data_IF_448353181147
#
_entry.id   IF_448353181147
#
_cell.length_a   1.000
_cell.length_b   1.000
_cell.length_c   1.000
_cell.angle_alpha   90.00
_cell.angle_beta   90.00
_cell.angle_gamma   90.00
#
_symmetry.space_group_name_H-M   'P 1'
#
loop_
_entity.id
_entity.type
_entity.pdbx_description
1 polymer ?
#
# COMPACT_ATOMS: atom_id res chain seq x y z
N UNK A 1 52.69 -63.87 14.83
CA UNK A 1 51.67 -63.39 15.67
C UNK A 1 50.59 -62.95 15.83
N UNK A 2 49.44 -64.13 14.83
CA UNK A 2 48.23 -64.23 15.44
C UNK A 2 47.28 -63.13 15.46
N UNK A 3 46.71 -62.69 14.09
CA UNK A 3 45.28 -64.03 14.23
C UNK A 3 43.91 -63.01 14.51
N UNK A 4 43.12 -62.49 14.14
CA UNK A 4 41.64 -62.76 14.31
C UNK A 4 40.57 -61.13 13.76
N UNK A 5 40.48 -61.74 12.60
CA UNK A 5 38.44 -61.17 12.23
C UNK A 5 37.13 -61.27 12.90
N UNK A 6 36.76 -60.51 11.82
CA UNK A 6 35.16 -60.33 12.12
C UNK A 6 34.65 -59.37 13.18
N UNK A 7 32.79 -59.41 13.15
CA UNK A 7 31.79 -59.04 11.57
C UNK A 7 31.16 -58.11 12.55
N UNK A 8 30.38 -56.97 11.95
CA UNK A 8 29.22 -56.66 11.41
C UNK A 8 28.29 -55.98 12.83
N UNK A 9 27.30 -55.02 12.26
CA UNK A 9 25.73 -54.64 12.65
C UNK A 9 25.95 -52.87 12.70
N UNK A 10 25.24 -52.49 11.36
CA UNK A 10 23.83 -52.49 10.66
C UNK A 10 23.19 -51.87 11.75
N UNK A 11 22.93 -50.75 10.87
CA UNK A 11 21.71 -49.72 11.63
C UNK A 11 21.64 -48.35 10.27
N UNK A 12 21.04 -48.78 9.42
CA UNK A 12 20.15 -47.86 8.85
C UNK A 12 19.19 -46.92 9.78
N UNK A 13 19.35 -45.55 9.96
CA UNK A 13 19.02 -44.71 10.54
C UNK A 13 18.68 -43.77 9.21
N UNK A 14 17.78 -44.10 8.79
CA UNK A 14 16.77 -42.97 7.78
C UNK A 14 16.28 -41.60 8.68
N UNK A 15 17.09 -40.40 8.76
CA UNK A 15 16.59 -39.61 9.73
C UNK A 15 15.55 -38.92 8.59
N UNK A 16 14.33 -38.97 8.82
CA UNK A 16 12.99 -38.20 8.70
C UNK A 16 13.42 -37.15 9.26
N UNK A 17 13.46 -35.73 8.60
CA UNK A 17 13.49 -34.69 8.75
C UNK A 17 12.44 -34.40 8.49
N UNK A 18 11.36 -33.72 9.67
CA UNK A 18 9.52 -33.54 9.97
C UNK A 18 10.14 -32.33 9.04
N UNK A 19 9.01 -32.38 7.44
CA UNK A 19 9.31 -31.32 7.32
C UNK A 19 8.46 -29.99 7.87
N UNK A 20 9.33 -28.64 8.17
CA UNK A 20 9.32 -27.34 8.64
C UNK A 20 8.34 -26.74 7.87
N UNK A 21 7.33 -27.32 7.74
CA UNK A 21 6.05 -26.29 6.97
C UNK A 21 6.21 -24.90 7.90
N UNK A 22 6.46 -24.17 7.05
CA UNK A 22 6.10 -22.75 7.31
C UNK A 22 4.89 -22.72 7.79
N UNK A 23 3.98 -22.58 8.47
CA UNK A 23 2.87 -22.54 8.36
C UNK A 23 2.78 -20.98 8.32
N UNK A 24 2.52 -20.31 6.77
CA UNK A 24 2.39 -18.80 6.75
C UNK A 24 1.52 -18.64 7.56
N UNK A 25 1.83 -17.90 8.38
CA UNK A 25 0.51 -16.83 9.14
C UNK A 25 0.25 -15.71 7.91
N UNK A 26 -1.32 -16.42 7.20
CA UNK A 26 -1.91 -15.64 6.45
C UNK A 26 -2.34 -14.39 7.29
N UNK A 27 -1.52 -12.84 6.85
CA UNK A 27 -1.59 -11.90 8.00
C UNK A 27 -3.34 -11.49 7.59
N UNK A 28 -3.76 -11.83 9.11
CA UNK A 28 -5.20 -11.45 8.83
C UNK A 28 -5.41 -10.33 8.64
N UNK A 29 -5.40 -9.72 7.57
CA UNK A 29 -5.77 -8.50 7.63
C UNK A 29 -7.35 -8.73 8.04
N UNK A 30 -7.94 -7.13 8.81
CA UNK A 30 -9.03 -7.23 9.86
C UNK A 30 -10.33 -7.46 8.87
N UNK A 31 -11.54 -6.69 9.29
CA UNK A 31 -12.39 -7.27 8.95
C UNK A 31 -12.95 -6.83 7.43
N UNK A 32 -12.20 -6.06 6.44
CA UNK A 32 -12.09 -5.93 5.20
C UNK A 32 -10.79 -6.37 4.82
N UNK A 33 -10.55 -7.29 5.09
CA UNK A 33 -9.29 -7.95 4.31
C UNK A 33 -7.44 -6.87 4.90
N UNK A 34 -6.94 -7.64 4.03
CA UNK A 34 -5.48 -6.56 4.17
C UNK A 34 -5.41 -5.08 4.17
N UNK A 35 -6.09 -4.65 3.67
CA UNK A 35 -6.18 -2.64 3.41
C UNK A 35 -7.11 -2.40 4.80
N UNK A 36 -7.44 -3.25 5.59
CA UNK A 36 -8.19 -3.13 6.86
C UNK A 36 -8.18 -1.71 7.64
N UNK A 37 -8.53 -0.58 7.91
CA UNK A 37 -7.51 0.91 8.23
C UNK A 37 -7.65 0.61 9.97
N UNK A 38 -6.23 0.43 10.68
CA UNK A 38 -6.41 0.98 12.32
C UNK A 38 -8.09 1.69 12.71
N UNK A 39 -7.84 1.63 13.94
CA UNK A 39 -8.92 2.52 14.54
C UNK A 39 -8.41 4.11 14.57
N UNK A 40 -9.32 4.88 13.89
CA UNK A 40 -9.24 6.44 14.31
C UNK A 40 -8.86 6.82 12.62
N UNK A 41 -8.45 5.36 11.62
CA UNK A 41 -8.16 5.59 10.25
C UNK A 41 -9.35 5.07 9.12
N UNK A 42 -9.63 5.76 8.23
CA UNK A 42 -10.56 5.16 6.85
C UNK A 42 -10.01 5.05 5.43
N UNK A 43 -9.98 4.28 4.78
CA UNK A 43 -9.86 4.67 3.05
C UNK A 43 -10.38 5.92 2.83
N UNK A 44 -9.39 6.51 1.56
CA UNK A 44 -9.36 7.47 1.67
C UNK A 44 -9.95 8.28 -0.05
N UNK A 45 -10.39 6.69 -0.67
CA UNK A 45 -11.75 6.77 -1.62
C UNK A 45 -11.50 7.84 -3.02
N UNK A 46 -10.02 8.17 -3.16
CA UNK A 46 -10.33 9.39 -3.67
C UNK A 46 -10.53 9.07 -5.52
N UNK A 47 -10.48 7.68 -5.57
CA UNK A 47 -10.64 7.14 -7.13
C UNK A 47 -10.82 5.61 -6.80
N UNK A 48 -11.60 5.03 -7.54
CA UNK A 48 -12.45 3.46 -7.12
C UNK A 48 -10.92 2.58 -7.16
N UNK A 49 -11.06 1.76 -5.55
CA UNK A 49 -9.41 0.64 -5.08
C UNK A 49 -8.66 1.71 -4.56
N UNK A 50 -8.64 2.84 -4.03
CA UNK A 50 -8.05 3.60 -3.14
C UNK A 50 -8.34 3.46 -1.57
N UNK A 51 -7.66 2.13 -1.41
CA UNK A 51 -7.87 1.81 -0.20
C UNK A 51 -6.59 2.29 1.15
N UNK A 52 -6.17 3.73 0.56
CA UNK A 52 -4.99 4.48 1.28
C UNK A 52 -5.84 5.00 2.71
N UNK A 53 -5.11 4.34 3.75
CA UNK A 53 -5.42 4.09 5.35
C UNK A 53 -5.01 6.10 5.45
N UNK A 54 -5.82 7.31 5.83
CA UNK A 54 -6.16 8.40 6.12
C UNK A 54 -6.75 8.79 7.25
N UNK A 55 -6.58 10.28 7.84
CA UNK A 55 -7.73 10.47 9.14
C UNK A 55 -9.04 10.32 7.71
N UNK A 56 -10.32 10.87 8.81
CA UNK A 56 -11.33 11.18 8.39
C UNK A 56 -11.74 12.33 7.63
N UNK A 57 -10.97 13.35 8.18
CA UNK A 57 -10.46 14.61 7.44
C UNK A 57 -10.00 14.99 6.35
N UNK A 58 -9.06 14.09 6.11
CA UNK A 58 -8.16 13.95 4.43
C UNK A 58 -8.80 12.86 3.97
N UNK A 59 -10.15 11.83 3.77
CA UNK A 59 -10.84 11.16 3.13
C UNK A 59 -12.09 12.18 2.73
N UNK A 60 -12.53 13.04 3.77
CA UNK A 60 -13.44 14.35 3.37
C UNK A 60 -12.93 15.33 2.47
N UNK A 61 -11.40 15.57 2.71
CA UNK A 61 -10.50 16.42 1.55
C UNK A 61 -10.37 16.12 0.11
N UNK A 62 -10.56 14.73 0.35
CA UNK A 62 -10.14 14.37 -1.11
C UNK A 62 -11.45 14.12 -2.03
N UNK A 63 -12.26 13.91 -1.34
CA UNK A 63 -13.58 13.83 -1.64
C UNK A 63 -14.03 15.00 -2.16
N UNK A 64 -13.66 16.68 -1.55
CA UNK A 64 -13.63 17.68 -1.79
C UNK A 64 -13.27 18.08 -3.14
N UNK A 65 -11.22 17.65 -3.09
CA UNK A 65 -10.58 17.70 -4.39
C UNK A 65 -11.56 17.32 -5.45
N UNK A 66 -12.07 16.15 -5.31
CA UNK A 66 -12.20 15.69 -7.10
C UNK A 66 -13.65 16.07 -7.13
N UNK A 67 -14.40 16.83 -6.28
CA UNK A 67 -15.18 18.15 -6.84
C UNK A 67 -14.99 19.22 -7.26
N UNK A 68 -14.12 19.18 -6.35
CA UNK A 68 -13.15 20.86 -7.51
C UNK A 68 -12.38 20.76 -8.58
N UNK A 69 -12.11 19.59 -9.18
CA UNK A 69 -10.87 19.47 -10.28
C UNK A 69 -10.95 19.88 -11.32
N UNK A 70 -12.50 20.11 -11.74
CA UNK A 70 -12.36 20.81 -13.23
C UNK A 70 -12.68 22.44 -13.10
N UNK A 71 -12.99 23.02 -12.13
CA UNK A 71 -12.63 24.29 -11.58
C UNK A 71 -11.30 24.95 -11.49
N UNK A 72 -10.05 24.09 -11.58
CA UNK A 72 -8.89 24.06 -11.49
C UNK A 72 -7.81 23.89 -11.78
N UNK A 73 -8.50 22.96 -13.25
CA UNK A 73 -7.75 23.18 -14.86
C UNK A 73 -7.19 24.62 -15.08
N UNK A 74 -6.58 24.78 -16.36
CA UNK A 74 -6.45 25.83 -16.86
C UNK A 74 -7.64 25.77 -18.18
N UNK A 75 -8.37 26.95 -18.65
CA UNK A 75 -9.09 27.46 -19.43
C UNK A 75 -8.28 27.14 -20.64
N UNK A 76 -6.97 28.40 -20.47
CA UNK A 76 -5.87 28.64 -21.70
C UNK A 76 -4.88 27.57 -22.04
N UNK A 77 -4.18 27.05 -20.61
CA UNK A 77 -3.07 26.60 -20.71
C UNK A 77 -3.29 25.11 -20.91
N UNK A 78 -2.00 24.39 -22.56
CA UNK A 78 -2.31 23.06 -22.38
C UNK A 78 -0.88 22.38 -22.58
N UNK A 79 -0.27 23.35 -21.94
CA UNK A 79 1.31 23.07 -21.75
C UNK A 79 1.78 21.35 -21.07
N UNK A 80 0.83 20.90 -20.69
CA UNK A 80 0.27 19.09 -19.90
C UNK A 80 -0.42 18.71 -20.50
N UNK A 81 -0.87 18.97 -21.77
CA UNK A 81 -2.79 18.53 -21.64
C UNK A 81 -3.93 19.02 -21.19
N UNK A 82 -5.21 18.57 -21.57
CA UNK A 82 -5.95 18.75 -20.80
C UNK A 82 -6.56 19.70 -19.40
N UNK A 83 -5.42 18.36 -18.80
CA UNK A 83 -6.01 18.63 -17.29
C UNK A 83 -4.46 19.51 -16.69
N UNK A 84 -3.62 19.75 -17.27
CA UNK A 84 -2.90 21.30 -16.87
C UNK A 84 -3.74 22.41 -16.04
N UNK A 85 -2.94 22.38 -14.53
CA UNK A 85 -4.11 22.98 -13.29
C UNK A 85 -3.54 24.16 -13.89
N UNK A 86 -4.55 25.10 -13.39
CA UNK A 86 -4.38 26.46 -13.32
C UNK A 86 -3.45 27.12 -12.46
N UNK A 87 -2.69 28.31 -12.61
CA UNK A 87 -1.69 28.88 -11.45
C UNK A 87 -2.22 29.21 -10.09
N UNK A 88 -1.50 28.39 -9.15
CA UNK A 88 -1.18 28.31 -8.21
C UNK A 88 -1.91 26.95 -7.83
N UNK A 89 -2.08 25.57 -8.87
CA UNK A 89 -2.86 24.35 -8.24
C UNK A 89 -1.62 23.51 -9.36
N UNK A 90 -1.66 22.51 -8.73
CA UNK A 90 -0.69 21.08 -9.18
C UNK A 90 -1.50 20.21 -9.54
N UNK A 91 -1.09 19.04 -9.77
CA UNK A 91 -1.22 17.29 -9.80
C UNK A 91 -1.29 16.89 -8.41
N UNK A 92 -2.02 16.77 -7.70
CA UNK A 92 -2.39 15.48 -6.47
C UNK A 92 -1.36 14.51 -6.84
N UNK A 93 -1.24 13.95 -7.59
CA UNK A 93 0.06 12.86 -7.39
C UNK A 93 -0.69 12.01 -6.73
N UNK A 94 -1.80 11.51 -6.31
CA UNK A 94 -2.02 10.43 -5.11
C UNK A 94 -1.78 9.17 -5.57
N UNK A 95 -1.81 9.16 -6.49
CA UNK A 95 -1.28 7.20 -7.58
C UNK A 95 -0.66 8.04 -9.09
N UNK A 96 0.06 7.09 -9.64
CA UNK A 96 0.57 7.27 -10.87
C UNK A 96 -0.53 7.58 -12.01
N UNK A 97 -0.71 8.69 -12.83
CA UNK A 97 -1.81 9.31 -13.18
C UNK A 97 -2.73 10.42 -12.84
N UNK A 98 -2.76 10.43 -10.88
CA UNK A 98 -3.81 11.43 -10.26
C UNK A 98 -3.41 12.71 -11.13
N UNK A 99 -3.66 13.10 -11.89
CA UNK A 99 -3.78 14.57 -12.25
C UNK A 99 -4.98 15.51 -11.63
N UNK A 100 -5.55 15.45 -10.51
CA UNK A 100 -6.23 16.38 -10.16
C UNK A 100 -5.78 17.39 -9.43
N UNK A 101 -6.39 18.53 -9.95
CA UNK A 101 -5.65 19.59 -9.36
C UNK A 101 -5.92 20.14 -7.99
N UNK A 102 -5.26 20.76 -6.93
CA UNK A 102 -5.11 20.55 -5.61
C UNK A 102 -4.16 21.88 -5.60
N UNK A 103 -4.15 21.82 -4.15
CA UNK A 103 -3.21 23.03 -4.28
C UNK A 103 -1.49 22.20 -3.64
N UNK A 104 -0.52 22.82 -3.85
CA UNK A 104 0.78 22.55 -3.35
C UNK A 104 0.80 21.78 -1.56
N UNK A 105 0.45 22.42 -1.16
CA UNK A 105 0.28 22.35 0.44
C UNK A 105 -0.64 20.25 0.67
N UNK A 106 -1.70 20.52 -0.73
CA UNK A 106 -2.67 19.42 -0.40
C UNK A 106 -1.80 18.36 -0.92
N UNK A 107 -0.79 18.51 -2.08
CA UNK A 107 -0.36 17.23 -2.59
C UNK A 107 0.92 16.92 -1.73
N UNK A 108 1.50 17.90 -1.16
CA UNK A 108 2.63 17.29 0.43
C UNK A 108 1.61 16.66 1.16
N UNK A 109 0.82 16.76 1.42
CA UNK A 109 -0.12 16.29 1.90
C UNK A 109 -0.66 14.77 2.14
N UNK A 110 -1.25 14.70 0.84
CA UNK A 110 -1.37 13.38 -0.04
C UNK A 110 -0.28 12.87 0.41
N UNK A 111 1.45 13.01 -0.50
CA UNK A 111 2.23 12.11 -0.46
C UNK A 111 2.47 11.80 1.05
N UNK A 112 2.44 12.46 1.97
CA UNK A 112 3.09 12.29 3.62
C UNK A 112 1.86 11.44 3.88
N UNK A 113 0.38 11.52 3.36
CA UNK A 113 -0.35 9.86 3.71
C UNK A 113 -0.11 8.74 3.30
N UNK A 114 0.43 8.89 1.12
CA UNK A 114 0.69 7.53 1.61
C UNK A 114 1.77 7.18 2.02
N UNK A 115 2.85 7.86 2.18
CA UNK A 115 4.31 7.31 3.05
C UNK A 115 3.88 6.70 4.51
N UNK A 116 2.81 7.10 5.16
CA UNK A 116 2.52 6.27 6.10
C UNK A 116 0.75 5.66 6.04
N UNK A 117 0.85 5.05 4.77
CA UNK A 117 -0.56 3.82 4.71
C UNK A 117 0.06 3.07 5.19
N UNK A 118 1.24 2.28 5.30
CA UNK A 118 1.69 0.79 5.65
C UNK A 118 1.66 0.91 7.34
N UNK A 119 1.80 2.02 8.01
CA UNK A 119 1.58 1.75 9.46
C UNK A 119 0.16 2.04 9.92
N UNK A 120 -1.37 2.52 9.47
CA UNK A 120 -2.59 2.90 9.43
C UNK A 120 -3.33 1.69 9.11
N UNK A 121 -2.64 0.75 8.43
CA UNK A 121 -3.34 -0.94 8.11
C UNK A 121 -3.31 -1.47 9.18
N UNK A 122 -4.22 -2.63 9.50
CA UNK A 122 -4.02 -3.68 10.84
C UNK A 122 -3.46 -4.52 10.35
#
# INVERSE_FOLDING_TARGET
MSRSTLTRIGFALTLIISGLGTMSEAQAGGAYGPDTCKIGYVWREAYPGDHTCVTPDQRARAALDNRQAGNRVSATDRTYGSRTCRQGYVWREAYDGDTTCVTPEQRARVKYDNARANGRYQ
#
